data_IF_601843498326
#
_entry.id   IF_601843498326
#
_cell.length_a   1.000
_cell.length_b   1.000
_cell.length_c   1.000
_cell.angle_alpha   90.00
_cell.angle_beta   90.00
_cell.angle_gamma   90.00
#
_symmetry.space_group_name_H-M   'P 1'
#
loop_
_entity.id
_entity.type
_entity.pdbx_description
1 polymer ?
#
# COMPACT_ATOMS: atom_id res chain seq x y z
N UNK A 1 19.98 -13.04 21.42
CA UNK A 1 19.83 -13.58 19.75
C UNK A 1 18.91 -12.98 19.47
N UNK A 2 18.14 -12.29 19.77
CA UNK A 2 16.86 -11.50 19.39
C UNK A 2 17.08 -10.17 18.77
N UNK A 3 17.86 -9.33 18.76
CA UNK A 3 18.17 -8.14 17.94
C UNK A 3 18.52 -8.67 16.65
N UNK A 4 19.20 -9.20 16.76
CA UNK A 4 19.96 -9.98 15.70
C UNK A 4 18.94 -9.99 14.32
N UNK A 5 17.41 -10.81 14.71
CA UNK A 5 16.52 -11.30 13.79
C UNK A 5 16.15 -10.14 13.24
N UNK A 6 15.58 -9.54 13.85
CA UNK A 6 14.50 -8.03 13.57
C UNK A 6 15.30 -6.87 12.63
N UNK A 7 17.02 -6.74 13.10
CA UNK A 7 17.42 -5.55 12.40
C UNK A 7 17.46 -6.63 10.81
N UNK A 8 17.63 -7.58 10.68
CA UNK A 8 17.65 -8.33 9.85
C UNK A 8 16.32 -8.25 8.79
N UNK A 9 15.36 -8.59 9.71
CA UNK A 9 13.77 -8.59 8.70
C UNK A 9 13.54 -6.86 8.34
N UNK A 10 13.52 -5.92 9.17
CA UNK A 10 13.66 -4.57 8.64
C UNK A 10 14.74 -4.29 7.51
N UNK A 11 15.69 -4.36 7.13
CA UNK A 11 16.50 -4.80 6.22
C UNK A 11 16.26 -5.40 5.15
N UNK A 12 16.03 -6.96 4.83
CA UNK A 12 15.46 -7.29 3.67
C UNK A 12 13.43 -6.43 3.77
N UNK A 13 13.26 -5.77 4.04
CA UNK A 13 11.47 -5.56 3.83
C UNK A 13 12.21 -3.81 2.98
N UNK A 14 12.66 -3.34 3.77
CA UNK A 14 13.05 -1.97 3.15
C UNK A 14 13.99 -2.29 1.78
N UNK A 15 14.97 -3.53 1.86
CA UNK A 15 15.76 -4.17 0.15
C UNK A 15 14.41 -3.72 -0.60
N UNK A 16 13.66 -4.97 -0.28
CA UNK A 16 12.67 -5.29 -1.11
C UNK A 16 11.64 -4.31 -1.60
N UNK A 17 11.41 -3.48 -0.94
CA UNK A 17 10.48 -2.13 -1.22
C UNK A 17 11.12 -1.40 -2.58
N UNK A 18 12.57 -0.97 -2.46
CA UNK A 18 13.29 -0.87 -3.22
C UNK A 18 13.36 -1.68 -4.81
N UNK A 19 13.46 -2.79 -4.53
CA UNK A 19 13.85 -3.36 -5.38
C UNK A 19 12.34 -3.30 -6.57
N UNK A 20 10.76 -2.96 -5.40
CA UNK A 20 9.76 -3.12 -6.40
C UNK A 20 9.22 -1.72 -6.96
N UNK A 21 10.28 -0.52 -6.68
CA UNK A 21 10.29 0.26 -6.93
C UNK A 21 9.64 1.49 -6.11
N UNK A 22 9.25 1.04 -5.40
CA UNK A 22 8.80 1.92 -3.70
C UNK A 22 10.40 2.74 -3.03
N UNK A 23 10.35 3.75 -3.41
CA UNK A 23 11.60 4.44 -2.46
C UNK A 23 11.81 4.13 -1.28
N UNK A 24 12.45 3.67 -0.51
CA UNK A 24 12.83 3.60 0.99
C UNK A 24 14.26 3.99 1.43
N UNK A 25 14.05 5.09 2.26
CA UNK A 25 15.19 5.62 2.82
C UNK A 25 15.51 5.61 4.18
N UNK A 26 16.53 5.28 5.02
CA UNK A 26 16.75 5.49 6.23
C UNK A 26 17.03 7.12 6.60
N UNK A 27 16.35 7.57 7.31
CA UNK A 27 16.17 8.18 8.00
C UNK A 27 15.99 8.49 10.01
N UNK A 28 17.40 8.74 10.01
CA UNK A 28 16.87 8.33 11.81
C UNK A 28 16.27 9.65 12.68
N UNK A 29 15.65 9.48 13.60
CA UNK A 29 14.41 10.27 14.11
C UNK A 29 13.39 10.52 13.38
N UNK A 30 12.65 9.80 11.88
CA UNK A 30 11.82 10.14 11.43
C UNK A 30 10.74 9.81 12.27
N UNK A 31 9.68 10.49 12.11
CA UNK A 31 7.86 10.17 13.05
C UNK A 31 6.82 10.45 11.65
N UNK A 32 5.83 9.91 11.57
CA UNK A 32 5.07 9.56 10.60
C UNK A 32 3.69 8.87 11.95
N UNK A 33 2.52 8.47 11.21
CA UNK A 33 1.41 8.63 11.98
C UNK A 33 1.90 6.79 12.89
N UNK A 34 2.33 5.88 12.06
CA UNK A 34 2.87 4.85 12.62
C UNK A 34 4.92 5.09 13.17
N UNK A 35 4.68 4.59 14.54
CA UNK A 35 6.36 4.89 14.78
C UNK A 35 7.60 4.59 14.20
N UNK A 36 8.40 5.13 13.87
CA UNK A 36 9.60 5.17 13.32
C UNK A 36 9.77 5.34 11.60
N UNK A 37 8.07 4.96 11.19
CA UNK A 37 7.93 5.45 9.55
C UNK A 37 6.90 6.88 9.18
N UNK A 38 7.46 6.73 8.07
CA UNK A 38 6.81 8.27 7.33
C UNK A 38 6.34 8.09 6.12
N UNK A 39 5.52 8.30 5.75
CA UNK A 39 5.12 8.06 3.88
C UNK A 39 5.66 9.41 3.71
N UNK A 40 6.51 9.84 2.49
CA UNK A 40 7.06 11.11 1.88
C UNK A 40 6.58 10.64 0.42
N UNK A 41 5.80 11.60 -0.57
CA UNK A 41 6.38 11.35 -1.84
C UNK A 41 5.63 10.07 -2.36
N UNK A 42 5.24 9.24 -2.00
CA UNK A 42 4.75 7.91 -2.50
C UNK A 42 6.10 7.00 -1.89
N UNK A 43 6.87 7.62 -1.00
CA UNK A 43 8.11 6.88 -0.68
C UNK A 43 7.90 6.32 0.64
N UNK A 44 8.67 6.14 1.35
CA UNK A 44 8.98 5.79 2.72
C UNK A 44 10.68 6.47 3.29
N UNK A 45 10.09 7.03 4.90
CA UNK A 45 11.55 7.13 5.75
C UNK A 45 10.99 6.58 6.47
N UNK A 46 12.41 5.66 6.81
CA UNK A 46 12.34 4.55 8.19
C UNK A 46 13.20 5.20 9.24
N UNK A 47 13.02 4.70 10.59
CA UNK A 47 14.45 5.05 11.30
C UNK A 47 14.59 3.85 11.70
N UNK A 48 16.32 3.30 12.05
CA UNK A 48 16.61 2.33 12.11
C UNK A 48 16.11 1.35 13.37
N UNK A 49 15.38 1.58 14.41
CA UNK A 49 14.96 1.35 15.21
C UNK A 49 13.06 0.85 14.93
N UNK A 50 12.60 1.40 13.61
CA UNK A 50 11.16 0.80 13.34
C UNK A 50 10.96 -0.43 13.26
N UNK A 51 9.61 -0.90 13.59
CA UNK A 51 8.91 -2.32 13.75
C UNK A 51 8.90 -2.67 12.14
N UNK A 52 9.17 -4.05 11.68
CA UNK A 52 8.76 -4.22 10.48
C UNK A 52 7.55 -4.20 10.28
N UNK A 53 6.78 -4.64 10.88
CA UNK A 53 5.04 -4.06 10.84
C UNK A 53 4.92 -3.63 9.96
N UNK A 54 5.18 -1.86 10.65
CA UNK A 54 5.03 -0.16 10.76
C UNK A 54 5.57 -0.60 8.96
N UNK A 55 6.89 -0.85 9.08
CA UNK A 55 7.48 -0.35 7.50
C UNK A 55 6.48 -1.01 6.76
N UNK A 56 6.17 -2.54 6.71
CA UNK A 56 5.92 -2.68 6.01
C UNK A 56 3.58 -2.57 5.65
N UNK A 57 3.19 -2.27 6.45
CA UNK A 57 2.16 -1.42 6.58
C UNK A 57 1.78 -0.03 5.62
N UNK A 58 2.75 0.60 5.79
CA UNK A 58 3.22 1.59 5.18
C UNK A 58 3.53 1.51 3.68
N UNK A 59 4.25 0.55 3.45
CA UNK A 59 4.73 0.16 2.38
C UNK A 59 3.49 -0.30 1.41
N UNK A 60 2.66 -1.20 2.33
CA UNK A 60 0.89 -1.61 1.99
C UNK A 60 0.41 -0.15 1.12
N UNK A 61 -0.16 0.71 1.33
CA UNK A 61 -0.54 1.74 1.63
C UNK A 61 0.00 2.29 -0.13
N UNK A 62 0.71 2.51 0.09
CA UNK A 62 1.93 2.94 -1.35
C UNK A 62 2.03 1.96 -2.15
N UNK A 63 1.92 0.70 -2.53
CA UNK A 63 1.70 -0.28 -2.55
C UNK A 63 0.90 -0.62 -3.60
N UNK A 64 -0.59 -0.86 -2.77
CA UNK A 64 -1.12 -0.63 -3.87
C UNK A 64 -2.28 0.27 -4.24
N UNK A 65 -1.61 1.68 -4.03
CA UNK A 65 -2.06 2.98 -4.76
C UNK A 65 -1.42 2.76 -6.58
N UNK A 66 -2.16 2.82 -7.18
CA UNK A 66 -2.16 2.90 -8.56
C UNK A 66 -0.48 3.90 -8.58
N UNK A 67 -0.21 3.61 -9.67
CA UNK A 67 1.56 4.59 -9.79
C UNK A 67 1.20 5.76 -10.03
N UNK A 68 0.38 6.21 -10.83
CA UNK A 68 0.10 7.91 -10.80
C UNK A 68 0.00 8.94 -9.92
N UNK A 69 -0.74 7.62 -9.06
CA UNK A 69 -1.15 8.80 -7.52
C UNK A 69 -0.50 9.25 -6.37
N UNK A 70 0.71 7.81 -6.42
CA UNK A 70 1.53 7.12 -5.37
C UNK A 70 2.03 8.97 -4.70
N UNK A 71 2.47 9.49 -5.57
CA UNK A 71 3.08 11.22 -4.75
C UNK A 71 2.28 11.68 -3.91
N UNK A 72 1.08 11.51 -4.25
CA UNK A 72 0.17 12.58 -3.64
C UNK A 72 0.06 11.76 -1.67
N UNK A 73 0.18 10.59 -1.71
CA UNK A 73 0.78 9.91 -0.85
C UNK A 73 1.88 10.48 0.03
N UNK A 74 1.40 11.81 1.27
CA UNK A 74 2.63 11.86 2.33
C UNK A 74 2.08 12.30 3.71
N UNK A 75 2.38 11.31 4.47
CA UNK A 75 1.97 12.03 5.79
C UNK A 75 0.52 10.93 6.05
N UNK A 76 -0.50 11.66 5.94
CA UNK A 76 -2.31 11.23 6.22
C UNK A 76 -2.11 10.81 4.78
N UNK A 77 -2.38 9.27 4.50
CA UNK A 77 -2.35 8.52 3.08
C UNK A 77 -4.22 9.04 2.70
N UNK A 78 -4.93 9.41 4.21
CA UNK A 78 -6.40 9.56 3.27
C UNK A 78 -6.20 11.04 3.04
N UNK A 79 -5.47 11.92 3.10
CA UNK A 79 -5.47 12.80 2.09
C UNK A 79 -5.40 12.60 0.70
N UNK A 80 -3.77 11.84 0.79
CA UNK A 80 -3.44 11.11 -0.71
C UNK A 80 -4.23 10.29 -1.57
N UNK A 81 -5.45 9.70 -1.01
CA UNK A 81 -6.94 8.62 -1.60
C UNK A 81 -7.89 10.01 -1.59
N UNK A 82 -7.93 10.99 -0.57
CA UNK A 82 -9.22 11.45 -1.22
C UNK A 82 -8.72 12.63 -2.58
N UNK A 83 -7.58 13.17 -2.92
CA UNK A 83 -6.97 13.74 -3.78
C UNK A 83 -6.87 12.73 -5.32
N UNK A 84 -6.97 11.58 -5.14
CA UNK A 84 -6.72 10.33 -5.93
C UNK A 84 -8.09 10.34 -6.54
N UNK A 85 -9.04 10.00 -5.50
CA UNK A 85 -10.80 10.06 -5.66
C UNK A 85 -11.09 11.56 -6.32
N UNK A 86 -10.96 12.86 -6.22
CA UNK A 86 -10.88 13.56 -6.67
C UNK A 86 -10.74 13.56 -8.39
N UNK A 87 -9.55 13.30 -8.27
CA UNK A 87 -8.70 13.02 -9.86
C UNK A 87 -9.73 12.22 -10.85
N UNK A 88 -10.23 10.88 -9.88
CA UNK A 88 -11.08 10.10 -10.73
C UNK A 88 -12.25 10.67 -11.00
N UNK A 89 -13.13 11.06 -10.07
CA UNK A 89 -13.97 12.12 -10.34
C UNK A 89 -14.22 13.05 -11.29
N UNK A 90 -13.14 13.67 -11.58
CA UNK A 90 -13.22 14.13 -13.46
C UNK A 90 -12.80 13.47 -14.27
N UNK A 91 -12.62 12.79 -14.08
CA UNK A 91 -12.60 11.85 -15.47
C UNK A 91 -13.82 10.97 -15.96
N UNK A 92 -14.57 12.15 -16.77
CA UNK A 92 -15.80 11.46 -16.97
C UNK A 92 -16.26 10.47 -18.08
N UNK A 93 -14.66 9.95 -18.43
CA UNK A 93 -14.79 8.42 -19.77
C UNK A 93 -14.22 7.67 -18.38
N UNK A 94 -14.35 7.57 -17.48
CA UNK A 94 -13.82 6.01 -16.63
C UNK A 94 -14.92 4.92 -16.29
N UNK A 95 -15.14 4.34 -16.99
CA UNK A 95 -16.15 2.80 -16.82
C UNK A 95 -15.61 2.67 -14.98
N UNK A 96 -17.33 2.76 -13.92
CA UNK A 96 -17.39 2.41 -13.06
C UNK A 96 -16.43 1.15 -12.63
N UNK A 97 -16.74 0.47 -13.88
CA UNK A 97 -16.17 -1.06 -13.25
C UNK A 97 -14.91 -1.64 -14.17
N UNK A 98 -14.32 -0.41 -14.34
CA UNK A 98 -13.02 -0.27 -14.66
C UNK A 98 -11.66 -0.74 -14.15
N UNK A 99 -10.80 -1.53 -14.93
CA UNK A 99 -9.37 -1.91 -14.18
C UNK A 99 -8.87 -0.54 -13.11
N UNK A 100 -9.04 0.36 -13.35
CA UNK A 100 -8.44 1.41 -12.60
C UNK A 100 -9.33 1.82 -11.67
N UNK A 101 -10.66 2.13 -11.43
CA UNK A 101 -11.75 2.52 -10.63
C UNK A 101 -11.24 1.57 -9.79
N UNK A 102 -11.98 -0.09 -10.04
CA UNK A 102 -11.45 -0.74 -8.96
C UNK A 102 -9.79 -1.03 -8.30
N UNK A 103 -9.24 -0.61 -8.74
CA UNK A 103 -7.81 -0.57 -8.08
C UNK A 103 -8.04 0.41 -7.11
N UNK A 104 -8.31 1.14 -7.51
CA UNK A 104 -8.30 3.05 -6.50
C UNK A 104 -9.66 2.91 -5.54
N UNK A 105 -10.72 1.77 -5.91
CA UNK A 105 -11.48 1.34 -4.44
C UNK A 105 -11.03 0.44 -3.50
N UNK A 106 -9.96 -0.36 -3.89
CA UNK A 106 -9.26 -1.03 -3.05
C UNK A 106 -7.15 -1.03 -3.14
N UNK A 107 -7.37 -0.43 -2.00
CA UNK A 107 -6.40 0.40 -1.44
C UNK A 107 -6.24 0.71 -0.65
N UNK A 108 -7.49 0.78 0.79
CA UNK A 108 -7.11 0.92 2.55
C UNK A 108 -6.74 -0.24 2.55
N UNK A 109 -6.86 0.26 4.16
CA UNK A 109 -6.07 -0.26 5.52
C UNK A 109 -6.28 -1.59 5.43
N UNK A 110 -7.30 -2.52 5.21
CA UNK A 110 -7.45 -3.89 4.96
C UNK A 110 -6.31 -3.96 3.73
N UNK A 111 -6.52 -3.71 3.05
CA UNK A 111 -5.55 -3.79 1.54
C UNK A 111 -4.67 -3.71 1.69
N UNK A 112 -3.71 -2.73 2.12
CA UNK A 112 -2.57 -2.56 2.90
C UNK A 112 -2.27 -3.58 3.95
N UNK A 113 -2.86 -3.99 4.91
CA UNK A 113 -2.93 -5.35 5.67
C UNK A 113 -2.54 -6.44 5.45
N UNK A 114 -3.22 -6.59 3.95
CA UNK A 114 -3.36 -7.99 3.70
C UNK A 114 -2.06 -7.91 3.04
N UNK A 115 -1.64 -6.97 2.09
CA UNK A 115 -0.55 -6.54 1.23
C UNK A 115 0.89 -7.10 2.11
N UNK A 116 1.06 -6.36 3.13
CA UNK A 116 2.26 -6.19 4.57
C UNK A 116 2.42 -7.82 4.77
N UNK A 117 1.21 -8.69 5.11
CA UNK A 117 1.12 -10.02 5.62
C UNK A 117 1.57 -10.85 4.32
N UNK A 118 1.40 -10.42 2.68
CA UNK A 118 1.70 -11.22 1.78
C UNK A 118 3.21 -11.01 1.69
N UNK A 119 3.63 -9.97 1.72
CA UNK A 119 5.13 -9.47 1.98
C UNK A 119 6.09 -9.82 2.83
N UNK A 120 5.40 -9.94 4.24
CA UNK A 120 6.17 -10.64 5.20
C UNK A 120 6.32 -11.77 4.98
N UNK A 121 5.27 -12.76 4.59
CA UNK A 121 5.06 -14.13 4.06
C UNK A 121 6.85 -13.97 2.83
N UNK A 122 6.24 -13.30 2.01
CA UNK A 122 7.47 -13.93 1.16
C UNK A 122 8.88 -13.49 1.08
N UNK A 123 8.62 -12.74 2.01
CA UNK A 123 10.04 -12.57 2.79
C UNK A 123 10.76 -13.62 3.76
N UNK A 124 9.59 -14.50 4.22
CA UNK A 124 10.08 -15.40 5.41
C UNK A 124 10.46 -14.83 6.96
N UNK A 125 9.59 -13.41 6.66
CA UNK A 125 9.48 -13.10 8.23
C UNK A 125 8.74 -13.46 9.11
N UNK A 126 9.01 -13.77 10.46
CA UNK A 126 8.09 -14.10 11.58
C UNK A 126 7.16 -13.43 11.46
N UNK A 127 5.95 -14.34 11.43
CA UNK A 127 4.45 -13.68 11.35
C UNK A 127 3.87 -12.62 12.63
N UNK A 128 4.54 -12.80 13.91
CA UNK A 128 4.80 -12.23 14.78
C UNK A 128 5.60 -10.96 14.85
N UNK A 129 6.45 -10.51 13.77
CA UNK A 129 6.83 -9.56 13.61
C UNK A 129 6.74 -8.71 12.23
N UNK A 130 5.81 -9.49 11.78
CA UNK A 130 5.14 -9.21 10.42
C UNK A 130 3.53 -8.24 11.02
N UNK A 131 2.52 -8.90 11.95
CA UNK A 131 1.73 -8.10 12.38
C UNK A 131 1.69 -8.23 14.34
N UNK A 132 2.09 -7.72 14.67
CA UNK A 132 2.53 -7.63 16.18
C UNK A 132 1.12 -8.18 17.21
N UNK A 133 0.84 -9.07 18.70
CA UNK A 133 -0.30 -9.31 18.94
C UNK A 133 -0.89 -8.04 19.34
N UNK A 134 -0.57 -6.76 19.93
CA UNK A 134 -0.74 -4.96 20.23
C UNK A 134 -1.08 -4.75 19.42
N UNK A 135 -0.58 -5.02 18.23
CA UNK A 135 -1.71 -4.29 17.00
C UNK A 135 -3.11 -3.99 17.20
N UNK A 136 -3.47 -3.31 16.34
CA UNK A 136 -5.11 -3.39 15.99
C UNK A 136 -6.01 -3.46 17.27
N UNK A 137 -5.26 -2.71 18.33
CA UNK A 137 -5.88 -2.87 19.73
C UNK A 137 -5.90 -3.98 20.30
N UNK A 138 -4.70 -4.92 20.21
CA UNK A 138 -4.46 -6.10 20.92
C UNK A 138 -5.42 -7.23 19.84
N UNK A 139 -5.99 -6.82 18.88
CA UNK A 139 -6.20 -8.28 18.17
C UNK A 139 -5.52 -8.55 16.84
N UNK A 140 -3.95 -8.59 16.47
CA UNK A 140 -3.37 -8.60 16.14
C UNK A 140 -2.89 -10.24 15.82
N UNK A 141 -3.06 -11.09 16.82
CA UNK A 141 -3.22 -12.77 16.74
C UNK A 141 -4.48 -13.09 16.37
N UNK A 142 -5.70 -12.53 16.63
CA UNK A 142 -6.71 -12.96 15.69
C UNK A 142 -6.72 -12.37 14.05
N UNK A 143 -6.15 -11.17 13.90
CA UNK A 143 -5.78 -11.08 12.50
C UNK A 143 -4.67 -12.14 11.63
N UNK A 144 -3.90 -12.31 12.29
CA UNK A 144 -2.96 -13.30 11.73
C UNK A 144 -3.63 -14.50 11.26
N UNK A 145 -4.44 -15.21 12.10
CA UNK A 145 -5.61 -16.38 11.90
C UNK A 145 -6.14 -15.99 11.03
N UNK A 146 -6.95 -14.97 10.58
CA UNK A 146 -7.99 -14.36 9.67
C UNK A 146 -6.92 -14.40 8.44
N UNK A 147 -5.73 -14.18 8.49
CA UNK A 147 -5.05 -13.70 7.09
C UNK A 147 -4.59 -15.37 6.75
N UNK A 148 -4.47 -16.27 7.38
CA UNK A 148 -3.62 -17.34 7.56
C UNK A 148 -4.85 -18.57 7.28
N UNK A 149 -6.00 -18.11 7.86
CA UNK A 149 -7.22 -18.66 7.39
C UNK A 149 -7.91 -18.37 5.45
N UNK A 150 -7.20 -17.07 5.43
CA UNK A 150 -7.58 -16.31 3.99
C UNK A 150 -9.17 -15.76 4.20
N UNK A 151 -9.18 -15.61 5.37
CA UNK A 151 -10.81 -14.84 5.94
C UNK A 151 -10.99 -13.41 6.31
N UNK A 152 -9.76 -13.11 5.96
CA UNK A 152 -9.39 -11.30 6.34
C UNK A 152 -9.60 -10.62 5.17
N UNK A 153 -10.61 -9.58 5.25
CA UNK A 153 -11.62 -8.84 4.08
C UNK A 153 -10.65 -8.25 2.66
N UNK A 154 -9.38 -7.32 3.54
CA UNK A 154 -8.26 -7.15 2.54
C UNK A 154 -7.95 -7.93 1.32
N UNK A 155 -8.38 -9.27 1.76
CA UNK A 155 -7.62 -10.34 0.64
C UNK A 155 -8.96 -10.37 -0.57
N UNK A 156 -9.62 -9.78 -0.43
CA UNK A 156 -11.02 -9.88 -1.60
C UNK A 156 -10.88 -8.30 -2.20
N UNK A 157 -10.03 -7.50 -1.56
CA UNK A 157 -9.94 -5.97 -2.31
C UNK A 157 -8.57 -6.56 -3.13
N UNK A 158 -7.61 -7.26 -2.99
CA UNK A 158 -6.40 -7.61 -3.50
C UNK A 158 -6.87 -8.45 -4.55
N UNK A 159 -7.66 -9.24 -4.73
CA UNK A 159 -8.27 -10.30 -5.49
C UNK A 159 -9.11 -9.04 -6.82
N UNK A 160 -9.65 -8.32 -5.98
CA UNK A 160 -10.24 -7.81 -6.99
C UNK A 160 -9.54 -6.40 -7.70
N UNK A 161 -8.41 -6.06 -6.77
CA UNK A 161 -7.13 -5.14 -7.17
C UNK A 161 -6.71 -5.92 -8.79
N UNK A 162 -6.83 -7.04 -8.79
CA UNK A 162 -6.07 -8.24 -9.67
C UNK A 162 -4.74 -8.52 -9.00
N UNK A 163 -4.41 -8.40 -7.78
CA UNK A 163 -2.60 -9.10 -7.49
C UNK A 163 -2.67 -10.75 -7.14
N UNK A 164 -3.88 -11.01 -6.78
CA UNK A 164 -4.08 -12.58 -6.37
C UNK A 164 -5.65 -13.24 -6.77
N UNK A 165 -5.62 -14.20 -6.85
CA UNK A 165 -7.11 -15.17 -6.53
C UNK A 165 -6.90 -15.68 -5.24
N UNK A 166 -8.48 -15.26 -4.45
CA UNK A 166 -8.72 -15.97 -2.99
C UNK A 166 -9.09 -17.71 -3.59
N UNK A 167 -8.86 -18.06 -4.07
CA UNK A 167 -9.36 -19.65 -4.27
C UNK A 167 -9.05 -20.35 -5.97
N UNK A 168 -7.68 -21.25 -5.44
CA UNK A 168 -7.25 -21.94 -6.48
C UNK A 168 -8.69 -21.82 -7.75
N UNK A 169 -8.40 -21.79 -9.50
CA UNK A 169 -9.34 -21.85 -10.10
C UNK A 169 -10.41 -20.70 -10.45
N UNK A 170 -10.08 -19.70 -9.20
CA UNK A 170 -11.01 -18.46 -9.75
C UNK A 170 -10.85 -17.49 -10.33
N UNK A 171 -9.23 -17.47 -10.70
CA UNK A 171 -8.74 -16.48 -11.27
C UNK A 171 -7.17 -17.38 -12.05
N UNK A 172 -6.81 -16.70 -13.52
CA UNK A 172 -5.64 -17.25 -13.82
C UNK A 172 -4.36 -16.37 -12.59
N UNK A 173 -4.49 -16.47 -11.64
CA UNK A 173 -3.36 -15.74 -10.44
C UNK A 173 -3.29 -16.56 -9.52
N UNK A 174 -1.77 -16.29 -8.87
CA UNK A 174 -1.37 -16.71 -7.73
C UNK A 174 -2.41 -17.12 -7.01
N UNK A 175 -2.55 -17.89 -6.08
CA UNK A 175 -3.41 -17.62 -4.70
C UNK A 175 -2.70 -17.19 -3.16
N UNK A 176 -3.58 -16.16 -2.56
CA UNK A 176 -3.27 -15.74 -1.64
C UNK A 176 -2.37 -16.67 -0.51
N UNK A 177 -1.10 -16.41 -0.06
CA UNK A 177 -0.58 -15.20 -0.31
C UNK A 177 0.08 -14.73 -0.89
N UNK A 178 0.45 -15.91 -2.19
CA UNK A 178 1.33 -15.37 -3.25
C UNK A 178 0.75 -14.40 -4.20
N UNK A 179 1.60 -13.37 -4.49
CA UNK A 179 1.22 -12.37 -5.54
C UNK A 179 1.60 -12.50 -6.89
N UNK A 180 0.65 -11.20 -7.36
CA UNK A 180 1.59 -12.10 -9.17
C UNK A 180 2.35 -10.47 -9.41
N UNK A 181 1.68 -9.66 -9.13
CA UNK A 181 2.14 -8.23 -8.95
C UNK A 181 2.65 -7.95 -7.35
N UNK A 182 3.70 -7.04 -6.93
CA UNK A 182 3.99 -6.36 -5.69
C UNK A 182 3.48 -4.84 -5.63
N UNK A 183 3.10 -3.76 -6.63
CA UNK A 183 2.74 -3.24 -6.89
C UNK A 183 1.40 -2.75 -7.58
N UNK A 184 0.43 -1.83 -7.71
CA UNK A 184 -0.60 -2.02 -8.12
C UNK A 184 -0.42 -1.60 -9.90
N UNK A 185 -0.69 -2.58 -10.75
CA UNK A 185 -0.27 -3.36 -11.95
C UNK A 185 -1.53 -1.64 -13.15
N UNK A 186 -2.56 -0.84 -12.57
CA UNK A 186 -3.64 -0.55 -12.99
C UNK A 186 -3.06 0.82 -13.53
N UNK A 187 -3.28 0.86 -14.84
CA UNK A 187 -2.39 1.87 -15.63
C UNK A 187 -3.78 3.49 -15.75
N UNK A 188 -2.98 4.18 -15.87
CA UNK A 188 -4.18 5.32 -16.16
C UNK A 188 -4.11 5.94 -17.90
N UNK A 189 -4.95 5.46 -18.47
CA UNK A 189 -4.89 5.81 -20.12
C UNK A 189 -4.30 7.19 -20.16
N UNK A 190 -3.57 7.24 -21.03
CA UNK A 190 -2.73 8.50 -21.42
C UNK A 190 -3.40 9.83 -21.62
N UNK A 191 -4.97 9.51 -22.20
CA UNK A 191 -5.64 10.56 -22.42
C UNK A 191 -6.22 11.50 -20.83
N UNK A 192 -6.50 10.88 -19.98
CA UNK A 192 -6.89 11.09 -18.64
C UNK A 192 -5.47 11.80 -17.94
N UNK A 193 -4.38 11.37 -18.32
CA UNK A 193 -3.39 12.09 -17.39
C UNK A 193 -2.74 13.67 -18.42
N UNK A 194 -2.89 13.54 -19.48
CA UNK A 194 -3.40 15.15 -20.11
C UNK A 194 -4.41 16.12 -19.46
N UNK A 195 -5.51 15.39 -19.48
CA UNK A 195 -6.30 16.41 -18.44
C UNK A 195 -6.36 16.53 -17.30
N UNK A 196 -5.27 15.93 -16.50
CA UNK A 196 -4.96 16.28 -14.98
C UNK A 196 -3.77 17.50 -15.64
N UNK A 197 -2.56 17.44 -16.13
CA UNK A 197 -1.71 18.27 -16.62
C UNK A 197 -2.06 19.57 -16.50
N UNK A 198 -3.33 19.70 -17.66
CA UNK A 198 -3.80 20.60 -18.40
C UNK A 198 -4.23 21.99 -17.15
N UNK A 199 -5.12 21.24 -16.07
CA UNK A 199 -5.10 21.81 -14.86
C UNK A 199 -5.10 22.44 -14.00
N UNK A 200 -3.63 21.46 -13.68
CA UNK A 200 -2.86 22.05 -12.76
C UNK A 200 -1.76 23.19 -13.28
N UNK A 201 -1.73 23.47 -14.44
CA UNK A 201 -1.52 24.55 -15.07
C UNK A 201 -2.26 26.01 -15.42
N UNK A 202 -3.30 25.79 -15.20
CA UNK A 202 -4.39 26.24 -15.21
C UNK A 202 -4.20 27.63 -13.41
N UNK A 203 -3.77 29.23 -13.91
CA UNK A 203 -4.45 29.93 -12.78
C UNK A 203 -5.63 29.73 -12.09
N UNK A 204 -5.50 29.58 -10.21
CA UNK A 204 -6.83 29.38 -10.20
C UNK A 204 -6.98 30.87 -9.43
N UNK A 205 -7.97 31.19 -10.04
CA UNK A 205 -8.67 32.86 -9.88
C UNK A 205 -8.78 32.85 -8.28
N UNK A 206 -7.69 33.75 -7.30
CA UNK A 206 -8.20 33.97 -6.34
C UNK A 206 -9.63 34.75 -6.01
N UNK A 207 -10.40 34.21 -5.71
CA UNK A 207 -11.92 35.06 -5.41
C UNK A 207 -12.06 35.41 -4.07
N UNK A 208 -11.00 36.58 -3.58
CA UNK A 208 -11.20 37.38 -2.35
C UNK A 208 -12.72 37.66 -2.60
N UNK A 209 -13.19 37.47 -1.35
CA UNK A 209 -14.36 37.97 -0.72
C UNK A 209 -14.21 38.45 0.28
#
# INVERSE_FOLDING_TARGET
MALNATTDSLSRAASFLRAIGIPCEEAPGTRGFLEGVRVRDGGLLYDPACLVSNLLHEGGHVATVPVAWRHLLSDDVAVGHRAMFADLERMELLDPDGPLVRAALQCSDPEATAWAWAAGKHLGIPEDEIILDSEYGNEGAGIRLALSLRSYPGINGLAHAGFCAVRAGSAPLPVFPALAHWTQPAEVPDECLEALREEADTPRECVCS
#
